data_IF_366041827401
#
_entry.id   IF_366041827401
#
_cell.length_a   1.000
_cell.length_b   1.000
_cell.length_c   1.000
_cell.angle_alpha   90.00
_cell.angle_beta   90.00
_cell.angle_gamma   90.00
#
_symmetry.space_group_name_H-M   'P 1'
#
loop_
_entity.id
_entity.type
_entity.pdbx_description
1 polymer ?
#
# COMPACT_ATOMS: atom_id res chain seq x y z
N UNK A 1 99.94 -20.46 -8.38
CA UNK A 1 100.57 -21.94 -9.16
C UNK A 1 99.19 -22.32 -9.77
N UNK A 2 99.42 -22.56 -11.22
CA UNK A 2 98.67 -23.30 -12.10
C UNK A 2 97.30 -22.34 -12.52
N UNK A 3 97.31 -22.23 -13.98
CA UNK A 3 95.79 -22.47 -15.19
C UNK A 3 95.20 -23.45 -15.45
N UNK A 4 93.84 -23.96 -15.33
CA UNK A 4 92.85 -24.28 -16.67
C UNK A 4 91.75 -24.57 -16.54
N UNK A 5 90.91 -23.35 -16.83
CA UNK A 5 90.42 -23.46 -18.10
C UNK A 5 89.37 -24.87 -18.18
N UNK A 6 87.85 -24.79 -18.85
CA UNK A 6 87.47 -25.44 -19.84
C UNK A 6 85.97 -25.63 -19.23
N UNK A 7 85.06 -24.48 -20.45
CA UNK A 7 83.96 -25.15 -20.83
C UNK A 7 82.90 -26.81 -20.98
N UNK A 8 81.48 -26.60 -20.94
CA UNK A 8 81.39 -27.50 -21.11
C UNK A 8 79.78 -27.35 -21.24
N UNK A 9 78.94 -27.26 -22.25
CA UNK A 9 77.46 -27.01 -22.36
C UNK A 9 76.39 -27.11 -21.26
N UNK A 10 75.28 -26.68 -21.30
CA UNK A 10 74.02 -26.40 -20.76
C UNK A 10 73.43 -28.00 -21.17
N UNK A 11 72.32 -28.56 -20.75
CA UNK A 11 70.72 -29.26 -21.26
C UNK A 11 70.10 -28.34 -20.61
N UNK A 12 68.84 -27.85 -21.19
CA UNK A 12 67.43 -27.57 -20.90
C UNK A 12 67.30 -28.55 -19.80
N UNK A 13 66.38 -27.18 -18.88
CA UNK A 13 65.34 -27.90 -17.76
C UNK A 13 63.96 -27.88 -18.91
N UNK A 14 63.42 -29.48 -19.10
CA UNK A 14 61.86 -29.44 -19.09
C UNK A 14 60.81 -28.65 -18.85
N UNK A 15 60.18 -27.88 -19.33
CA UNK A 15 58.88 -26.99 -19.56
C UNK A 15 57.65 -28.15 -18.88
N UNK A 16 57.29 -27.84 -17.20
CA UNK A 16 56.31 -28.23 -17.05
C UNK A 16 55.29 -27.25 -17.57
N UNK A 17 54.73 -28.21 -17.73
CA UNK A 17 53.16 -27.46 -18.74
C UNK A 17 52.04 -27.54 -17.51
N UNK A 18 51.73 -26.19 -17.28
CA UNK A 18 50.38 -26.12 -16.42
C UNK A 18 49.25 -26.27 -16.99
N UNK A 19 48.21 -27.44 -16.77
CA UNK A 19 47.74 -27.35 -17.37
C UNK A 19 46.41 -26.28 -16.31
N UNK A 20 45.80 -25.71 -17.54
CA UNK A 20 44.71 -24.59 -17.07
C UNK A 20 43.61 -25.50 -16.54
N UNK A 21 42.38 -24.90 -15.09
CA UNK A 21 41.74 -25.69 -15.21
C UNK A 21 39.91 -25.64 -15.95
N UNK A 22 39.83 -26.47 -16.97
CA UNK A 22 38.42 -26.15 -17.55
C UNK A 22 37.25 -24.88 -16.70
N UNK A 23 36.56 -24.06 -17.22
CA UNK A 23 35.77 -23.26 -16.92
C UNK A 23 34.42 -24.30 -16.84
N UNK A 24 33.75 -24.07 -15.74
CA UNK A 24 32.61 -23.98 -14.88
C UNK A 24 31.52 -24.00 -15.50
N UNK A 25 30.79 -24.76 -16.24
CA UNK A 25 29.50 -24.42 -17.17
C UNK A 25 28.03 -24.02 -15.92
N UNK A 26 28.15 -22.66 -16.52
CA UNK A 26 27.15 -21.70 -16.05
C UNK A 26 25.58 -22.76 -16.34
N UNK A 27 25.45 -22.61 -14.95
CA UNK A 27 23.67 -22.64 -15.50
C UNK A 27 22.67 -21.62 -15.98
N UNK A 28 22.09 -21.84 -17.52
CA UNK A 28 21.17 -21.46 -18.44
C UNK A 28 20.24 -20.93 -17.31
N UNK A 29 20.28 -19.69 -16.68
CA UNK A 29 19.23 -18.78 -16.27
C UNK A 29 18.27 -19.28 -16.98
N UNK A 30 17.15 -19.59 -17.29
CA UNK A 30 16.13 -19.58 -17.58
C UNK A 30 15.48 -17.93 -17.71
N UNK A 31 15.91 -16.94 -18.53
CA UNK A 31 15.07 -15.80 -18.63
C UNK A 31 13.46 -15.73 -18.76
N UNK A 32 12.89 -15.43 -17.39
CA UNK A 32 11.67 -15.59 -17.31
C UNK A 32 10.93 -14.54 -18.31
N UNK A 33 10.02 -15.11 -19.42
CA UNK A 33 9.55 -14.78 -20.06
C UNK A 33 8.69 -13.06 -19.74
N UNK A 34 9.21 -12.11 -20.28
CA UNK A 34 8.24 -11.17 -19.95
C UNK A 34 6.62 -11.33 -20.51
N UNK A 35 5.73 -10.74 -19.37
CA UNK A 35 4.31 -11.26 -20.05
C UNK A 35 3.68 -11.05 -20.91
N UNK A 36 3.34 -11.58 -21.86
CA UNK A 36 2.76 -11.23 -23.03
C UNK A 36 1.38 -10.48 -22.67
N UNK A 37 1.33 -8.89 -23.91
CA UNK A 37 0.50 -7.94 -23.83
C UNK A 37 -1.06 -9.14 -23.30
N UNK A 38 -1.52 -9.61 -23.60
CA UNK A 38 -2.47 -10.58 -23.39
C UNK A 38 -2.92 -11.12 -22.10
N UNK A 39 -1.45 -10.92 -21.12
CA UNK A 39 -1.83 -11.64 -20.12
C UNK A 39 -1.94 -10.12 -18.63
N UNK A 40 -1.44 -9.08 -19.43
CA UNK A 40 -1.50 -7.68 -18.75
C UNK A 40 -3.09 -7.54 -19.01
N UNK A 41 -3.66 -7.88 -19.75
CA UNK A 41 -4.97 -7.10 -20.25
C UNK A 41 -6.37 -8.22 -19.15
N UNK A 42 -5.84 -9.43 -18.45
CA UNK A 42 -6.69 -10.51 -17.97
C UNK A 42 -6.62 -10.07 -16.46
N UNK A 43 -5.49 -9.28 -16.21
CA UNK A 43 -5.78 -8.92 -14.65
C UNK A 43 -6.14 -7.54 -14.19
N UNK A 44 -6.44 -6.81 -15.33
CA UNK A 44 -7.13 -5.30 -15.33
C UNK A 44 -8.64 -5.85 -15.65
N UNK A 45 -8.93 -6.90 -15.72
CA UNK A 45 -10.30 -7.02 -16.26
C UNK A 45 -11.24 -7.62 -14.45
N UNK A 46 -10.13 -7.52 -13.52
CA UNK A 46 -11.03 -8.36 -12.30
C UNK A 46 -11.62 -7.60 -11.39
N UNK A 47 -11.02 -6.12 -11.33
CA UNK A 47 -11.43 -4.72 -10.65
C UNK A 47 -12.13 -3.84 -11.49
N UNK A 48 -13.08 -4.55 -11.87
CA UNK A 48 -14.35 -3.56 -12.74
C UNK A 48 -14.94 -2.38 -11.26
N UNK A 49 -14.54 -1.17 -11.47
CA UNK A 49 -14.68 0.11 -10.65
C UNK A 49 -15.93 0.59 -11.08
N UNK A 50 -17.38 0.42 -10.43
CA UNK A 50 -18.00 1.08 -10.86
C UNK A 50 -18.40 2.38 -10.03
N UNK A 51 -18.80 3.72 -10.78
CA UNK A 51 -18.74 5.07 -10.09
C UNK A 51 -19.01 4.79 -8.60
N UNK A 52 -20.23 4.27 -8.11
CA UNK A 52 -20.54 4.51 -7.05
C UNK A 52 -21.56 5.35 -5.91
N UNK A 53 -20.99 6.02 -4.82
CA UNK A 53 -22.38 6.95 -4.23
C UNK A 53 -20.75 7.67 -3.50
N UNK A 54 -21.24 9.11 -3.36
CA UNK A 54 -20.32 10.00 -2.24
C UNK A 54 -20.44 9.74 -1.17
N UNK A 55 -21.54 9.15 -0.80
CA UNK A 55 -22.35 8.49 0.51
C UNK A 55 -22.92 7.83 0.64
N UNK A 56 -22.72 6.77 2.10
CA UNK A 56 -22.04 7.38 2.92
C UNK A 56 -20.44 7.51 3.20
N UNK A 57 -19.81 8.28 3.77
CA UNK A 57 -18.70 8.39 3.88
C UNK A 57 -17.59 6.92 4.56
N UNK A 58 -16.46 6.74 4.07
CA UNK A 58 -15.95 5.20 4.38
C UNK A 58 -15.99 4.36 3.72
N UNK A 59 -15.59 3.59 4.04
CA UNK A 59 -16.03 1.66 3.39
C UNK A 59 -17.82 1.21 3.97
N UNK A 60 -18.55 1.22 3.06
CA UNK A 60 -19.77 0.43 3.41
C UNK A 60 -20.10 -0.20 2.94
N UNK A 61 -20.50 -1.55 2.67
CA UNK A 61 -20.81 -2.53 2.33
C UNK A 61 -22.30 -2.89 2.10
N UNK A 62 -23.05 -3.13 1.26
CA UNK A 62 -24.56 -3.04 0.84
C UNK A 62 -24.61 -4.48 0.46
N UNK A 63 -24.25 -5.58 0.66
CA UNK A 63 -24.49 -7.13 0.77
C UNK A 63 -24.58 -7.42 -0.59
N UNK A 64 -23.83 -6.67 -1.49
CA UNK A 64 -23.43 -7.18 -2.99
C UNK A 64 -21.90 -6.75 -3.47
N UNK A 65 -21.63 -5.67 -2.65
CA UNK A 65 -20.58 -4.95 -3.15
C UNK A 65 -19.95 -4.16 -1.92
N UNK A 66 -18.65 -3.31 -2.34
CA UNK A 66 -18.43 -2.06 -0.65
C UNK A 66 -18.17 -0.81 -1.82
N UNK A 67 -18.75 -0.27 -1.02
CA UNK A 67 -18.66 1.55 -1.67
C UNK A 67 -17.61 1.97 -0.68
N UNK A 68 -17.13 3.08 -1.44
CA UNK A 68 -15.70 3.32 -1.04
C UNK A 68 -15.88 4.93 -0.77
N UNK A 69 -16.26 5.94 -0.16
CA UNK A 69 -15.90 7.40 -0.04
C UNK A 69 -14.95 8.15 0.61
N UNK A 70 -14.16 8.79 0.22
CA UNK A 70 -13.26 9.18 0.92
C UNK A 70 -13.20 10.98 0.94
N UNK A 71 -13.50 12.05 1.79
CA UNK A 71 -12.94 13.48 1.21
C UNK A 71 -11.30 13.84 1.52
N UNK A 72 -11.32 14.32 0.12
CA UNK A 72 -9.81 15.03 0.04
C UNK A 72 -9.97 16.05 -0.95
N UNK A 73 -9.76 17.68 -0.32
CA UNK A 73 -9.97 18.72 -1.61
C UNK A 73 -8.21 19.17 -1.68
N UNK A 74 -7.16 18.63 -1.31
CA UNK A 74 -6.13 18.83 -2.10
C UNK A 74 -5.21 17.29 -2.62
N UNK A 75 -6.16 16.72 -2.70
CA UNK A 75 -5.83 15.14 -3.58
C UNK A 75 -5.59 15.93 -5.01
N UNK A 76 -4.60 15.56 -5.84
CA UNK A 76 -5.21 15.43 -7.36
C UNK A 76 -5.35 14.16 -8.41
N UNK A 77 -5.14 12.81 -7.06
CA UNK A 77 -5.25 11.61 -7.47
C UNK A 77 -5.40 10.84 -6.20
N UNK A 78 -6.66 10.22 -6.08
CA UNK A 78 -6.31 9.12 -5.14
C UNK A 78 -6.68 7.51 -5.77
N UNK A 79 -5.71 6.73 -4.64
CA UNK A 79 -5.89 5.34 -5.00
C UNK A 79 -6.01 4.76 -3.94
N UNK A 80 -6.97 3.75 -3.94
CA UNK A 80 -7.34 2.88 -3.44
C UNK A 80 -6.61 1.23 -3.22
N UNK A 81 -6.05 1.07 -2.14
CA UNK A 81 -5.08 0.17 -1.82
C UNK A 81 -5.84 -0.82 -1.39
N UNK A 82 -5.65 -2.43 -1.95
CA UNK A 82 -6.87 -3.41 -1.23
C UNK A 82 -5.21 -4.54 -1.07
N UNK A 83 -5.39 -4.56 -0.06
CA UNK A 83 -4.38 -5.63 0.65
C UNK A 83 -5.14 -7.10 0.78
N UNK A 84 -4.47 -7.92 0.17
CA UNK A 84 -4.46 -9.14 0.69
C UNK A 84 -3.89 -10.26 1.85
N UNK A 85 -4.44 -11.24 2.16
CA UNK A 85 -3.88 -11.72 3.39
C UNK A 85 -2.70 -12.34 2.90
N UNK A 86 -2.11 -12.39 1.66
CA UNK A 86 -0.40 -12.65 1.63
C UNK A 86 0.37 -11.11 1.83
N UNK A 87 -0.41 -10.00 1.70
CA UNK A 87 0.00 -9.10 1.73
C UNK A 87 0.46 -8.32 0.34
N UNK A 88 0.09 -9.11 -0.64
CA UNK A 88 -0.41 -8.09 -2.01
C UNK A 88 -0.87 -6.97 -1.80
N UNK A 89 -0.53 -6.32 -2.31
CA UNK A 89 -0.93 -4.83 -2.85
C UNK A 89 -2.09 -4.77 -4.00
N UNK A 90 -2.70 -4.33 -3.96
CA UNK A 90 -3.76 -4.34 -5.36
C UNK A 90 -4.07 -3.21 -5.55
N UNK A 91 -3.80 -1.83 -6.44
CA UNK A 91 -4.03 -0.41 -6.44
C UNK A 91 -4.80 -0.12 -7.27
N UNK A 92 -5.94 0.10 -7.41
CA UNK A 92 -7.22 0.57 -8.26
C UNK A 92 -7.57 2.49 -7.74
N UNK A 93 -7.23 2.68 -9.00
CA UNK A 93 -7.50 4.22 -9.37
C UNK A 93 -9.25 4.88 -9.14
N UNK A 94 -9.27 6.21 -8.34
CA UNK A 94 -10.59 5.90 -7.81
C UNK A 94 -10.76 7.58 -8.71
N UNK A 95 -11.91 7.30 -10.15
CA UNK A 95 -11.65 8.57 -10.56
C UNK A 95 -12.80 9.36 -10.83
N UNK A 96 -13.92 8.91 -10.06
CA UNK A 96 -15.45 9.80 -9.57
C UNK A 96 -14.79 10.81 -8.71
N UNK A 97 -15.11 11.93 -8.84
CA UNK A 97 -15.04 12.82 -7.68
C UNK A 97 -16.55 13.74 -7.40
N UNK A 98 -16.73 13.98 -6.28
CA UNK A 98 -18.46 15.06 -6.26
C UNK A 98 -17.75 15.59 -5.34
N UNK A 99 -17.90 17.13 -5.35
CA UNK A 99 -17.83 17.62 -4.35
C UNK A 99 -16.46 17.61 -3.46
N UNK A 100 -15.53 17.25 -3.50
CA UNK A 100 -14.35 17.00 -3.12
C UNK A 100 -14.66 15.47 -2.22
N UNK A 101 -15.13 14.48 -2.80
CA UNK A 101 -15.54 13.25 -2.08
C UNK A 101 -15.24 12.62 -3.74
N UNK A 102 -14.07 11.51 -3.14
CA UNK A 102 -13.43 10.60 -3.80
C UNK A 102 -13.96 9.15 -3.83
N UNK A 103 -15.14 8.59 -5.07
CA UNK A 103 -15.59 7.65 -4.30
C UNK A 103 -15.65 6.81 -5.50
N UNK A 104 -16.06 5.33 -5.02
CA UNK A 104 -15.71 3.91 -6.12
C UNK A 104 -17.13 3.01 -5.62
N UNK A 105 -17.48 1.90 -6.41
CA UNK A 105 -18.09 0.98 -5.74
C UNK A 105 -17.02 0.09 -6.32
N UNK A 106 -17.02 -1.17 -5.72
CA UNK A 106 -16.41 -1.95 -6.07
C UNK A 106 -17.33 -3.87 -5.68
N UNK A 107 -17.66 -4.05 -6.47
CA UNK A 107 -18.86 -5.20 -6.45
C UNK A 107 -17.94 -6.54 -5.69
N UNK A 108 -16.91 -6.98 -5.81
CA UNK A 108 -15.82 -8.22 -5.62
C UNK A 108 -15.26 -8.47 -4.01
N UNK A 109 -15.73 -6.69 -3.65
CA UNK A 109 -15.01 -6.45 -1.93
C UNK A 109 -16.10 -7.14 -0.97
N UNK A 110 -15.80 -7.85 -0.19
CA UNK A 110 -16.29 -8.50 0.99
C UNK A 110 -16.01 -8.03 2.28
N UNK A 111 -17.04 -8.03 3.02
CA UNK A 111 -16.89 -7.80 4.68
C UNK A 111 -15.21 -8.77 4.90
N UNK A 112 -14.20 -8.40 5.21
CA UNK A 112 -13.10 -8.37 5.96
C UNK A 112 -12.07 -8.36 5.09
N UNK A 113 -12.32 -7.55 3.85
CA UNK A 113 -11.01 -7.22 3.29
C UNK A 113 -10.23 -5.77 4.01
N UNK A 114 -9.19 -5.98 3.81
CA UNK A 114 -8.47 -4.83 4.11
C UNK A 114 -7.51 -3.93 3.03
N UNK A 115 -7.72 -2.56 3.70
CA UNK A 115 -7.71 -1.31 2.73
C UNK A 115 -7.00 -0.13 3.13
N UNK A 116 -6.62 0.36 2.38
CA UNK A 116 -5.91 2.01 2.69
C UNK A 116 -5.70 3.16 1.02
N UNK A 117 -5.51 3.99 1.48
CA UNK A 117 -5.48 5.15 0.71
C UNK A 117 -3.94 5.64 0.29
N UNK A 118 -3.91 5.80 -0.87
CA UNK A 118 -2.40 6.58 -1.25
C UNK A 118 -3.25 7.76 -2.18
N UNK A 119 -2.41 8.75 -1.94
CA UNK A 119 -2.77 10.19 -2.27
C UNK A 119 -2.02 11.11 -2.50
N UNK A 120 -2.12 11.19 -4.19
CA UNK A 120 -1.46 12.08 -4.66
C UNK A 120 -1.88 13.58 -4.91
N UNK A 121 -0.65 14.63 -4.52
CA UNK A 121 -1.14 16.07 -4.79
C UNK A 121 0.41 16.73 -4.51
N UNK A 122 0.23 18.05 -4.23
CA UNK A 122 1.30 18.98 -4.01
C UNK A 122 1.93 18.51 -2.83
N UNK A 123 3.42 18.58 -2.75
CA UNK A 123 4.28 18.64 -1.87
C UNK A 123 4.98 20.10 -1.17
N UNK A 124 4.15 20.69 -0.75
CA UNK A 124 4.71 22.28 -0.56
C UNK A 124 4.68 22.42 0.91
N UNK A 125 5.50 21.98 2.27
CA UNK A 125 5.77 22.34 3.22
C UNK A 125 5.13 23.49 3.90
N UNK A 126 5.95 24.57 3.26
CA UNK A 126 5.35 25.97 3.29
C UNK A 126 4.07 26.45 3.59
N UNK A 127 3.35 26.15 2.32
CA UNK A 127 1.87 26.34 2.37
C UNK A 127 1.16 25.44 3.24
N UNK A 128 1.48 24.34 3.70
CA UNK A 128 0.83 23.23 4.62
C UNK A 128 0.54 22.04 3.89
N UNK A 129 0.70 21.76 2.36
CA UNK A 129 0.33 20.62 1.55
C UNK A 129 1.31 19.63 1.74
N UNK A 130 0.98 18.04 1.94
CA UNK A 130 2.01 17.35 2.58
C UNK A 130 1.04 15.94 1.83
N UNK A 131 0.98 16.29 0.69
CA UNK A 131 0.33 15.03 0.12
C UNK A 131 1.44 14.11 -0.49
N UNK A 132 1.56 12.94 -0.08
CA UNK A 132 2.46 11.86 -0.41
C UNK A 132 2.55 10.36 -0.65
N UNK A 133 2.06 10.19 -2.25
CA UNK A 133 1.59 9.02 -2.27
C UNK A 133 2.69 7.66 -1.78
N UNK A 134 3.50 7.68 -1.20
CA UNK A 134 4.72 6.50 -0.74
C UNK A 134 3.97 6.38 0.41
N UNK A 135 3.14 7.21 1.08
CA UNK A 135 2.97 7.06 2.58
C UNK A 135 1.00 6.33 2.53
N UNK A 136 1.00 5.05 3.01
CA UNK A 136 -0.46 4.44 3.12
C UNK A 136 -0.80 5.03 4.12
N UNK A 137 -2.40 5.69 3.65
CA UNK A 137 -3.36 6.34 4.75
C UNK A 137 -4.44 5.37 5.66
N UNK A 138 -4.55 5.67 6.63
CA UNK A 138 -6.06 5.07 6.92
C UNK A 138 -6.86 5.96 6.75
N UNK A 139 -8.11 5.31 6.17
CA UNK A 139 -9.55 6.23 5.95
C UNK A 139 -9.60 6.20 7.44
N UNK A 140 -9.88 8.10 7.56
CA UNK A 140 -10.70 8.30 8.36
C UNK A 140 -11.84 7.93 9.29
N UNK A 141 -12.92 7.42 8.24
CA UNK A 141 -14.04 6.84 8.41
C UNK A 141 -13.97 5.38 8.34
N UNK A 142 -12.65 4.90 8.83
CA UNK A 142 -12.64 3.21 8.73
C UNK A 142 -13.29 2.79 10.48
N UNK A 143 -14.29 1.67 10.10
CA UNK A 143 -15.07 1.34 11.28
C UNK A 143 -14.33 0.13 11.75
N UNK A 144 -13.75 -0.12 11.36
CA UNK A 144 -12.74 -0.81 11.65
C UNK A 144 -10.82 -0.96 11.40
N UNK A 145 -9.94 -1.55 12.46
CA UNK A 145 -8.19 -1.37 11.42
C UNK A 145 -7.91 -2.39 12.03
N UNK A 146 -7.04 -3.06 11.51
CA UNK A 146 -6.03 -4.09 12.12
C UNK A 146 -4.49 -3.85 11.52
N UNK A 147 -3.88 -4.57 12.16
CA UNK A 147 -2.61 -4.50 12.31
C UNK A 147 -2.23 -3.79 13.39
N UNK A 148 -0.64 -3.70 14.00
CA UNK A 148 -0.23 -2.41 14.49
C UNK A 148 0.62 -1.97 13.98
N UNK A 149 1.03 -0.62 14.28
CA UNK A 149 1.66 0.33 13.62
C UNK A 149 3.00 0.47 14.95
N UNK A 150 4.06 0.06 13.59
CA UNK A 150 5.64 0.13 14.01
C UNK A 150 5.79 1.29 13.77
N UNK A 151 7.19 1.99 14.80
CA UNK A 151 7.58 3.48 14.99
C UNK A 151 8.76 3.68 13.95
N UNK A 152 8.31 2.92 12.89
CA UNK A 152 9.16 3.05 11.16
C UNK A 152 9.45 4.47 10.89
N UNK A 153 10.69 4.77 10.93
CA UNK A 153 10.59 6.36 9.78
C UNK A 153 10.15 6.69 8.71
N UNK A 154 10.27 4.96 8.25
CA UNK A 154 8.98 5.67 6.48
C UNK A 154 7.44 5.32 7.08
N UNK A 155 7.25 5.93 8.07
CA UNK A 155 5.77 6.52 8.64
C UNK A 155 5.70 7.70 8.06
N UNK A 156 6.98 8.81 8.16
CA UNK A 156 6.64 10.04 8.40
C UNK A 156 6.97 10.54 7.04
N UNK A 157 6.21 12.03 6.57
CA UNK A 157 5.87 12.33 5.34
C UNK A 157 7.60 12.75 5.03
N UNK A 158 8.25 13.13 6.23
CA UNK A 158 10.13 13.75 5.91
C UNK A 158 10.75 13.11 7.01
N UNK A 159 11.97 13.48 6.24
CA UNK A 159 13.51 12.65 6.95
C UNK A 159 13.40 13.37 8.52
N UNK A 160 13.76 12.71 9.38
CA UNK A 160 14.04 13.17 10.77
C UNK A 160 15.31 14.51 10.77
N UNK A 161 15.12 15.50 11.23
CA UNK A 161 16.20 16.21 10.88
C UNK A 161 15.88 17.26 10.16
N UNK A 162 15.44 17.32 8.88
CA UNK A 162 15.16 18.18 7.73
C UNK A 162 13.33 18.08 7.26
N UNK A 163 12.67 18.80 8.22
CA UNK A 163 11.62 19.12 8.12
C UNK A 163 10.95 19.36 6.46
N UNK A 164 11.48 20.29 5.95
CA UNK A 164 11.20 20.61 4.48
C UNK A 164 11.64 19.69 3.70
N UNK A 165 12.12 18.21 3.72
CA UNK A 165 12.49 17.42 2.94
C UNK A 165 11.32 16.19 2.75
N UNK A 166 10.85 15.07 1.59
CA UNK A 166 10.21 14.58 2.01
C UNK A 166 10.54 13.15 1.55
N UNK A 167 10.34 12.12 2.36
CA UNK A 167 10.19 10.61 2.58
C UNK A 167 9.72 9.85 1.52
N UNK A 168 9.94 9.26 0.48
CA UNK A 168 9.82 8.59 -0.14
C UNK A 168 9.59 6.79 0.00
N UNK A 169 9.93 6.25 1.09
CA UNK A 169 10.18 5.25 1.72
C UNK A 169 8.37 4.60 1.77
N UNK A 170 8.25 3.49 1.55
CA UNK A 170 6.89 2.97 1.76
C UNK A 170 6.31 2.57 2.98
N UNK A 171 5.43 3.15 3.36
CA UNK A 171 4.51 2.95 4.53
C UNK A 171 3.96 1.43 4.99
N UNK A 172 3.59 1.08 3.79
CA UNK A 172 2.68 0.10 3.77
C UNK A 172 2.90 -0.92 4.85
N UNK A 173 3.92 -1.63 4.90
CA UNK A 173 3.96 -2.72 5.78
C UNK A 173 4.28 -2.26 7.21
N UNK A 174 4.74 -1.02 7.71
CA UNK A 174 4.53 -0.23 8.86
C UNK A 174 2.84 0.39 9.46
N UNK A 175 2.25 0.81 8.71
CA UNK A 175 1.19 1.61 8.76
C UNK A 175 -0.57 0.34 9.17
N UNK A 176 -1.09 0.72 9.96
CA UNK A 176 -2.60 0.43 9.87
C UNK A 176 -3.31 0.10 8.83
N UNK A 177 -3.77 -0.91 8.50
CA UNK A 177 -4.80 -1.15 7.53
C UNK A 177 -6.48 -1.02 7.97
N UNK A 178 -7.42 -0.45 7.15
CA UNK A 178 -8.38 -0.42 7.51
C UNK A 178 -10.14 -1.95 7.05
N UNK A 179 -10.71 -2.06 8.03
CA UNK A 179 -11.18 -3.20 7.08
C UNK A 179 -12.66 -3.10 7.44
N UNK A 180 -12.86 -3.45 5.86
CA UNK A 180 -14.67 -3.33 5.41
C UNK A 180 -15.10 -3.88 6.52
N UNK A 181 -16.07 -4.05 7.05
CA UNK A 181 -16.72 -4.34 8.14
C UNK A 181 -18.53 -4.68 7.96
N UNK A 182 -19.24 -5.60 7.78
CA UNK A 182 -20.46 -6.05 7.73
C UNK A 182 -21.21 -4.99 9.27
N UNK A 183 -21.99 -3.97 8.82
CA UNK A 183 -23.28 -3.31 9.65
C UNK A 183 -24.04 -4.75 10.19
N UNK A 184 -24.68 -5.13 9.49
CA UNK A 184 -25.43 -6.14 10.02
C UNK A 184 -25.29 -6.66 11.68
N UNK A 185 -26.00 -6.10 12.69
CA UNK A 185 -26.14 -6.60 13.51
C UNK A 185 -27.51 -6.51 14.45
N UNK A 186 -28.05 -7.85 15.12
CA UNK A 186 -29.38 -8.03 15.70
C UNK A 186 -29.35 -7.39 16.86
N UNK A 187 -29.82 -6.27 17.03
CA UNK A 187 -29.85 -5.48 18.36
C UNK A 187 -30.94 -6.18 19.06
N UNK A 188 -31.59 -7.31 19.14
CA UNK A 188 -32.51 -8.25 19.47
C UNK A 188 -33.76 -7.42 21.04
N UNK A 189 -33.79 -5.66 19.71
CA UNK A 189 -35.44 -5.27 20.05
C UNK A 189 -34.74 -4.14 21.49
N UNK A 190 -33.35 -3.94 21.56
CA UNK A 190 -32.64 -2.67 22.06
C UNK A 190 -33.36 -1.60 21.65
N UNK A 191 -33.70 -0.37 22.72
CA UNK A 191 -33.99 0.57 22.42
C UNK A 191 -34.07 1.64 23.50
N UNK A 192 -33.63 2.68 23.31
CA UNK A 192 -33.18 3.94 23.61
C UNK A 192 -34.09 3.92 25.12
N UNK A 193 -33.62 3.95 26.38
CA UNK A 193 -34.58 4.54 27.13
C UNK A 193 -35.52 5.54 26.81
N UNK A 194 -36.45 5.63 27.35
CA UNK A 194 -37.40 6.95 26.90
C UNK A 194 -36.67 8.03 28.28
N UNK A 195 -36.58 9.14 27.60
CA UNK A 195 -35.88 10.43 28.08
C UNK A 195 -37.28 10.67 29.19
N UNK A 196 -36.80 10.83 30.46
CA UNK A 196 -37.24 10.93 31.81
C UNK A 196 -37.66 12.64 31.39
N UNK A 197 -39.26 12.42 31.22
CA UNK A 197 -40.18 13.60 31.09
C UNK A 197 -40.00 14.15 32.14
N UNK A 198 -39.49 15.41 32.10
CA UNK A 198 -39.85 16.52 33.36
C UNK A 198 -41.16 16.32 33.73
N UNK A 199 -41.50 16.42 35.04
CA UNK A 199 -43.11 16.89 35.89
C UNK A 199 -43.62 17.99 34.50
N UNK A 200 -44.83 17.89 34.67
CA UNK A 200 -45.93 18.70 33.56
C UNK A 200 -45.92 20.31 35.05
N UNK A 201 -45.47 21.00 34.67
CA UNK A 201 -45.57 22.52 35.01
C UNK A 201 -46.72 22.82 35.82
N UNK A 202 -46.61 23.04 37.66
CA UNK A 202 -47.55 23.61 38.05
C UNK A 202 -48.37 24.62 37.25
N UNK A 203 -49.68 24.02 36.68
CA UNK A 203 -50.55 25.26 36.55
C UNK A 203 -51.49 26.01 37.35
N UNK A 204 -50.47 27.50 37.72
CA UNK A 204 -50.91 28.36 38.72
C UNK A 204 -52.49 28.84 38.42
N UNK A 205 -53.05 28.07 39.24
CA UNK A 205 -54.64 28.38 39.26
C UNK A 205 -54.81 29.71 39.86
N UNK A 206 -55.27 31.37 38.44
CA UNK A 206 -55.58 32.28 38.89
C UNK A 206 -57.37 32.17 40.02
#
# INVERSE_FOLDING_TARGET
>A
MRRCVASGLLPSRPTLIHRLPRPLRTPRTHARRAPSADESTQLEDHLHTWPGNPYPLGATFDGSGTNFALFSEAAEQVQLCLIDEDGTETRVDVTEVDAHVWHCYLPHVQPGQRYGYRVTGPYEPENGHRSNPAKLLLDPYAKATCGEFDWDPSLFAYEFGDPSSRNDEDSGPHMMLGVVVNPFFDWDGDRLPAPRTARPSCTRRT
#
